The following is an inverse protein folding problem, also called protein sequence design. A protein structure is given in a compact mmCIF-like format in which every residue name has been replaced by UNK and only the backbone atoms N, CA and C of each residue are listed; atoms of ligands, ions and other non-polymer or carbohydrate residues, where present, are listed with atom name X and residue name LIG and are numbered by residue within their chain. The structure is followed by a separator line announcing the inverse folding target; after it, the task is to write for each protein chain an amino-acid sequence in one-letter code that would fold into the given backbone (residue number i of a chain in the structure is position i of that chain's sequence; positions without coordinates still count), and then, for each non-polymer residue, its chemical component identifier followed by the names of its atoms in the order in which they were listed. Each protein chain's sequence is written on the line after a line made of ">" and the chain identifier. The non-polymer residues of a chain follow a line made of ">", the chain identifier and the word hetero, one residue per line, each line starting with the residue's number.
data_IF_792736591811
#
_entry.id   IF_792736591811
#
_cell.length_a   1.000
_cell.length_b   1.000
_cell.length_c   1.000
_cell.angle_alpha   90.00
_cell.angle_beta   90.00
_cell.angle_gamma   90.00
#
_symmetry.space_group_name_H-M   'P 1'
#
loop_
_entity.id
_entity.type
_entity.pdbx_description
1 polymer ?
#
# COMPACT_ATOMS: atom_id res chain seq x y z
N UNK A 1 -7.52 56.83 -12.42
CA UNK A 1 -6.87 55.88 -12.15
C UNK A 1 -7.38 54.84 -11.45
N UNK A 2 -8.19 54.96 -10.56
CA UNK A 2 -9.49 54.10 -9.56
C UNK A 2 -9.67 53.41 -10.30
N UNK A 3 -10.82 53.45 -11.49
CA UNK A 3 -11.06 52.36 -12.75
C UNK A 3 -10.29 51.69 -13.76
N UNK A 4 -8.85 52.09 -13.51
CA UNK A 4 -8.03 51.34 -14.77
C UNK A 4 -8.03 49.76 -13.43
N UNK A 5 -7.07 50.54 -12.13
CA UNK A 5 -6.76 49.46 -11.21
C UNK A 5 -7.83 48.08 -10.89
N UNK A 6 -8.92 48.23 -11.09
CA UNK A 6 -10.61 47.75 -10.76
C UNK A 6 -10.48 46.02 -12.01
N UNK A 7 -10.10 46.86 -13.31
CA UNK A 7 -10.24 46.06 -14.42
C UNK A 7 -8.72 45.37 -14.42
N UNK A 8 -7.77 45.93 -14.03
CA UNK A 8 -6.13 45.16 -13.80
C UNK A 8 -6.42 43.56 -12.89
N UNK A 9 -7.19 43.95 -12.06
CA UNK A 9 -7.43 42.70 -11.07
C UNK A 9 -8.65 41.65 -11.20
N UNK A 10 -9.49 42.16 -12.03
CA UNK A 10 -10.78 41.53 -12.33
C UNK A 10 -10.03 40.50 -14.09
N UNK A 11 -9.15 40.73 -14.30
CA UNK A 11 -8.17 40.59 -15.52
C UNK A 11 -7.78 39.27 -14.74
N UNK A 12 -6.37 39.80 -13.40
CA UNK A 12 -5.86 38.77 -13.24
C UNK A 12 -6.56 37.42 -12.32
N UNK A 13 -7.95 37.75 -11.68
CA UNK A 13 -9.23 36.67 -11.67
C UNK A 13 -9.70 35.80 -12.82
N UNK A 14 -9.51 35.93 -13.90
CA UNK A 14 -9.82 35.94 -14.72
C UNK A 14 -8.71 34.93 -15.71
N UNK A 15 -7.48 35.25 -15.13
CA UNK A 15 -6.59 34.28 -15.89
C UNK A 15 -5.93 33.08 -14.62
N UNK A 16 -6.59 33.09 -13.57
CA UNK A 16 -7.07 31.64 -12.91
C UNK A 16 -6.99 30.67 -13.59
N UNK A 17 -5.88 30.17 -13.75
CA UNK A 17 -5.77 28.99 -14.96
C UNK A 17 -6.80 27.68 -15.03
N UNK A 18 -7.13 27.95 -15.54
CA UNK A 18 -7.64 26.12 -15.84
C UNK A 18 -6.28 25.43 -15.94
N UNK A 19 -5.23 25.17 -14.66
CA UNK A 19 -4.53 23.59 -14.53
C UNK A 19 -5.09 22.58 -14.74
N UNK A 20 -4.15 21.91 -15.32
CA UNK A 20 -5.54 20.78 -15.54
C UNK A 20 -4.48 19.59 -14.62
N UNK A 21 -5.58 19.31 -13.95
CA UNK A 21 -4.95 18.96 -12.23
C UNK A 21 -4.98 17.34 -12.80
N UNK A 22 -3.55 16.86 -12.97
CA UNK A 22 -3.23 15.95 -13.03
C UNK A 22 -4.48 14.70 -12.82
N UNK A 23 -4.78 13.84 -13.42
CA UNK A 23 -5.78 12.78 -13.10
C UNK A 23 -5.32 12.36 -11.67
N UNK A 24 -6.32 12.34 -10.64
CA UNK A 24 -5.87 11.85 -9.50
C UNK A 24 -6.07 10.23 -9.38
N UNK A 25 -6.37 9.49 -9.86
CA UNK A 25 -5.54 8.32 -9.65
C UNK A 25 -4.15 7.85 -10.87
N UNK A 26 -3.79 8.91 -11.78
CA UNK A 26 -2.42 8.75 -11.72
C UNK A 26 -1.49 8.64 -10.86
N UNK A 27 -2.03 10.24 -10.30
CA UNK A 27 -0.93 10.52 -8.65
C UNK A 27 -0.87 9.53 -7.76
N UNK A 28 -2.44 8.91 -7.19
CA UNK A 28 -2.29 8.28 -6.48
C UNK A 28 -1.61 6.68 -6.47
N UNK A 29 -1.72 6.62 -7.78
CA UNK A 29 -0.77 5.19 -8.06
C UNK A 29 0.69 5.40 -8.19
N UNK A 30 0.80 6.31 -8.52
CA UNK A 30 2.51 6.69 -8.26
C UNK A 30 3.10 6.63 -7.32
N UNK A 31 2.06 7.44 -6.78
CA UNK A 31 2.78 7.82 -4.83
C UNK A 31 2.29 6.53 -4.04
N UNK A 32 1.51 5.92 -3.85
CA UNK A 32 0.95 4.62 -3.53
C UNK A 32 2.20 3.67 -3.55
N UNK A 33 2.51 3.56 -4.98
CA UNK A 33 3.40 2.04 -5.28
C UNK A 33 5.07 2.83 -5.01
N UNK A 34 4.78 4.02 -5.59
CA UNK A 34 6.30 4.48 -5.87
C UNK A 34 7.08 5.33 -4.84
N UNK A 35 6.38 5.61 -4.04
CA UNK A 35 7.16 6.66 -2.57
C UNK A 35 6.42 6.62 -1.58
N UNK A 36 5.33 5.72 -1.02
CA UNK A 36 4.48 5.46 0.12
C UNK A 36 5.19 4.43 1.30
N UNK A 37 5.15 4.99 1.89
CA UNK A 37 5.66 3.99 3.16
C UNK A 37 4.54 2.57 3.20
N UNK A 38 5.20 1.28 3.05
CA UNK A 38 4.88 -0.01 2.88
C UNK A 38 4.87 -0.54 4.31
N UNK A 39 3.59 -1.10 4.70
CA UNK A 39 3.17 -1.60 5.96
C UNK A 39 4.14 -3.22 6.13
N UNK A 40 5.74 -3.47 6.58
CA UNK A 40 6.26 -4.19 6.77
C UNK A 40 6.71 -4.90 8.43
N UNK A 41 5.48 -5.41 8.60
CA UNK A 41 5.45 -6.21 10.12
C UNK A 41 5.95 -7.37 10.28
N UNK A 42 6.56 -7.85 10.96
CA UNK A 42 6.58 -8.98 11.24
C UNK A 42 6.48 -9.81 13.00
N UNK A 43 6.11 -10.78 13.02
CA UNK A 43 5.53 -11.61 14.02
C UNK A 43 4.68 -10.86 15.34
N UNK A 44 3.97 -9.91 14.66
CA UNK A 44 2.98 -9.33 15.47
C UNK A 44 2.39 -9.93 15.57
N UNK A 45 1.00 -9.53 17.05
CA UNK A 45 0.34 -10.84 16.82
C UNK A 45 -1.42 -9.57 16.70
N UNK A 46 -2.22 -9.80 16.62
CA UNK A 46 -3.64 -9.52 15.89
C UNK A 46 -4.11 -9.03 17.57
N UNK A 47 -4.58 -7.85 17.89
CA UNK A 47 -5.65 -7.88 19.10
C UNK A 47 -6.82 -8.19 18.84
N UNK A 48 -7.28 -8.51 19.84
CA UNK A 48 -8.67 -9.24 20.19
C UNK A 48 -9.98 -8.03 19.54
N UNK A 49 -10.10 -8.52 18.66
CA UNK A 49 -11.57 -7.60 17.72
C UNK A 49 -12.91 -8.79 17.66
N UNK A 50 -14.12 -7.82 18.03
CA UNK A 50 -14.90 -8.74 17.72
C UNK A 50 -15.33 -8.40 16.29
N UNK A 51 -14.86 -7.66 15.10
CA UNK A 51 -15.28 -7.68 14.02
C UNK A 51 -14.71 -8.89 12.94
N UNK A 52 -15.87 -9.47 12.51
CA UNK A 52 -15.26 -11.00 11.88
C UNK A 52 -14.61 -10.99 10.49
N UNK A 53 -14.59 -10.23 9.76
CA UNK A 53 -13.59 -9.37 8.62
C UNK A 53 -12.54 -9.10 8.68
N UNK A 54 -11.92 -8.24 9.73
CA UNK A 54 -10.64 -7.61 10.13
C UNK A 54 -9.60 -8.03 11.29
N UNK A 55 -9.07 -7.88 11.26
CA UNK A 55 -7.12 -8.24 12.34
C UNK A 55 -7.08 -6.90 12.23
N UNK A 56 -6.91 -6.61 13.54
CA UNK A 56 -6.11 -5.03 14.02
C UNK A 56 -5.51 -5.26 14.56
N UNK A 57 -4.34 -4.39 14.58
CA UNK A 57 -2.76 -4.05 14.79
C UNK A 57 -2.56 -2.93 15.95
N UNK A 58 -1.99 -2.75 16.86
CA UNK A 58 -1.56 -2.02 17.34
C UNK A 58 -0.26 -1.20 17.25
N UNK A 59 -0.14 -0.25 16.62
CA UNK A 59 1.21 0.13 16.28
C UNK A 59 1.84 1.13 17.45
N UNK A 60 2.74 2.00 17.88
CA UNK A 60 3.54 2.83 18.84
C UNK A 60 2.47 4.22 18.62
N UNK A 61 2.25 4.60 17.59
CA UNK A 61 1.17 5.86 17.26
C UNK A 61 0.23 5.67 16.65
N UNK A 62 -0.21 4.66 15.98
CA UNK A 62 -1.34 4.32 15.10
C UNK A 62 -1.86 3.20 15.50
N UNK A 63 -3.15 2.58 14.39
CA UNK A 63 -3.59 1.01 14.23
C UNK A 63 -3.52 1.03 12.77
N UNK A 64 -2.89 -0.42 12.64
CA UNK A 64 -3.10 -1.19 11.23
C UNK A 64 -4.35 -1.91 11.16
N UNK A 65 -5.34 -2.09 10.21
CA UNK A 65 -6.88 -3.03 10.50
C UNK A 65 -6.04 -3.24 8.90
N UNK A 66 -6.33 -5.11 8.61
CA UNK A 66 -6.26 -5.92 7.70
C UNK A 66 -7.14 -5.60 7.30
N UNK A 67 -8.09 -5.39 6.62
CA UNK A 67 -9.54 -6.22 6.03
C UNK A 67 -9.65 -7.75 5.14
N UNK A 68 -10.57 -8.25 5.17
CA UNK A 68 -10.85 -9.61 4.47
C UNK A 68 -11.84 -9.56 3.90
N UNK A 69 -12.40 -10.55 2.78
CA UNK A 69 -13.19 -10.37 2.47
C UNK A 69 -13.98 -11.59 2.67
N UNK A 70 -13.30 -12.43 3.32
CA UNK A 70 -13.86 -13.87 3.62
C UNK A 70 -13.71 -13.77 5.48
N UNK A 71 -14.64 -14.07 6.44
CA UNK A 71 -14.44 -14.56 7.85
C UNK A 71 -13.33 -15.64 7.91
N UNK A 72 -13.23 -16.49 7.44
CA UNK A 72 -12.21 -18.19 7.48
C UNK A 72 -11.05 -17.35 7.15
N UNK A 73 -10.48 -17.00 6.39
CA UNK A 73 -8.97 -15.97 6.22
C UNK A 73 -8.67 -15.17 7.93
N UNK A 74 -9.31 -14.21 8.39
CA UNK A 74 -9.36 -13.92 9.84
C UNK A 74 -9.79 -15.21 10.51
N UNK A 75 -10.21 -16.00 10.74
CA UNK A 75 -9.85 -16.74 11.85
C UNK A 75 -8.76 -17.93 11.47
N UNK A 76 -8.17 -18.08 10.57
CA UNK A 76 -7.02 -18.87 10.43
C UNK A 76 -5.78 -17.83 10.87
N UNK A 77 -5.92 -16.84 11.13
CA UNK A 77 -4.64 -15.82 11.58
C UNK A 77 -5.33 -15.24 13.07
N UNK A 78 -6.42 -14.80 13.62
CA UNK A 78 -6.72 -14.00 14.90
C UNK A 78 -6.30 -14.56 16.32
N UNK A 79 -5.46 -15.88 16.32
CA UNK A 79 -4.92 -16.55 17.11
C UNK A 79 -3.25 -16.84 16.90
N UNK A 80 -2.93 -16.26 16.42
CA UNK A 80 -1.69 -16.71 15.37
C UNK A 80 -0.64 -15.45 15.42
N UNK A 81 0.54 -15.28 15.71
CA UNK A 81 1.70 -14.32 15.04
C UNK A 81 1.46 -14.58 14.04
N UNK A 82 1.51 -13.06 13.26
CA UNK A 82 1.46 -12.92 11.46
C UNK A 82 2.58 -12.09 11.08
N UNK A 83 3.17 -12.00 9.87
CA UNK A 83 3.37 -11.23 9.08
C UNK A 83 2.22 -10.03 8.58
N UNK A 84 2.66 -8.67 8.53
CA UNK A 84 1.97 -7.99 7.58
C UNK A 84 2.77 -6.89 6.44
N UNK A 85 2.01 -7.53 5.16
CA UNK A 85 3.34 -6.84 4.12
C UNK A 85 2.19 -6.14 3.10
N UNK A 86 2.32 -5.02 2.68
CA UNK A 86 1.65 -4.15 1.81
C UNK A 86 1.79 -2.96 1.94
N UNK A 87 0.54 -2.22 1.08
CA UNK A 87 -0.20 -0.95 0.96
C UNK A 87 -0.76 -0.48 2.16
N UNK A 88 -1.05 -0.12 2.88
CA UNK A 88 -2.32 0.59 3.71
C UNK A 88 -2.46 1.82 2.97
N UNK A 89 -3.65 2.23 3.52
CA UNK A 89 -4.20 4.10 3.96
C UNK A 89 -4.38 4.51 4.35
N UNK A 90 -5.30 5.28 4.89
CA UNK A 90 -5.36 6.19 5.76
C UNK A 90 -6.42 6.26 5.89
N UNK A 91 -7.43 5.96 6.80
CA UNK A 91 -9.27 5.74 7.13
C UNK A 91 -9.13 7.44 7.60
N UNK A 92 -10.32 6.71 8.59
CA UNK A 92 -11.09 8.64 9.01
C UNK A 92 -10.55 8.44 10.34
N UNK A 93 -9.86 9.92 10.37
CA UNK A 93 -8.97 10.34 11.96
C UNK A 93 -7.47 10.45 11.61
N UNK A 94 -7.24 9.47 10.82
CA UNK A 94 -5.55 9.95 10.23
C UNK A 94 -4.88 8.99 10.87
N UNK A 95 -5.05 8.50 12.47
CA UNK A 95 -4.43 7.38 13.33
C UNK A 95 -5.00 6.28 12.93
N UNK A 96 -5.46 6.02 11.97
CA UNK A 96 -5.99 4.02 11.37
C UNK A 96 -5.16 4.14 10.08
N UNK A 97 -4.99 2.99 9.65
CA UNK A 97 -4.49 2.82 8.73
C UNK A 97 -5.19 1.60 8.62
N UNK A 98 -5.87 0.94 6.98
CA UNK A 98 -6.28 0.28 6.45
C UNK A 98 -5.29 -0.15 5.45
N UNK A 99 -5.65 -1.82 5.57
CA UNK A 99 -4.74 -2.48 4.53
C UNK A 99 -5.65 -3.94 4.05
N UNK A 100 -5.97 -4.21 3.09
CA UNK A 100 -6.76 -5.25 2.52
C UNK A 100 -5.92 -6.39 2.08
N UNK A 101 -5.85 -7.89 3.28
CA UNK A 101 -4.94 -8.48 2.87
C UNK A 101 -3.80 -8.55 3.83
N UNK A 102 -2.73 -8.34 2.93
CA UNK A 102 -1.03 -8.90 3.34
C UNK A 102 -0.84 -9.34 4.26
N UNK A 103 -1.52 -9.99 5.14
CA UNK A 103 -1.71 -10.97 6.37
C UNK A 103 -0.65 -12.56 5.73
N UNK A 104 0.41 -12.88 6.30
CA UNK A 104 0.56 -14.62 6.07
C UNK A 104 1.20 -14.70 7.71
N UNK A 105 1.14 -16.42 8.25
CA UNK A 105 1.17 -17.05 9.27
C UNK A 105 2.96 -16.75 9.36
N UNK A 106 3.70 -15.79 11.07
CA UNK A 106 4.74 -15.92 11.02
C UNK A 106 5.47 -17.20 11.27
N UNK A 107 6.42 -17.16 11.20
CA UNK A 107 7.66 -18.57 11.07
C UNK A 107 7.81 -19.64 10.47
N UNK A 108 6.92 -19.21 9.17
CA UNK A 108 7.24 -20.29 8.01
C UNK A 108 8.54 -19.33 6.98
N UNK A 109 9.37 -19.57 7.30
CA UNK A 109 10.31 -18.77 6.23
C UNK A 109 11.53 -20.05 5.55
N UNK A 110 11.71 -19.56 4.30
CA UNK A 110 12.69 -19.70 3.77
C UNK A 110 14.01 -19.49 4.57
N UNK A 111 15.21 -21.03 4.43
CA UNK A 111 16.97 -20.07 4.93
C UNK A 111 17.26 -18.65 4.64
N UNK A 112 17.05 -18.73 3.30
CA UNK A 112 17.55 -17.37 2.82
C UNK A 112 16.54 -16.71 1.90
N UNK A 113 16.24 -15.40 1.11
CA UNK A 113 15.05 -14.77 0.89
C UNK A 113 15.73 -15.31 -0.68
N UNK A 114 14.29 -15.55 -1.40
CA UNK A 114 14.53 -15.94 -2.96
C UNK A 114 14.12 -14.92 -3.57
N UNK A 115 15.13 -14.75 -4.88
CA UNK A 115 14.47 -13.48 -5.78
C UNK A 115 14.05 -14.33 -6.54
N UNK A 116 12.73 -13.41 -7.24
CA UNK A 116 11.81 -13.72 -8.00
C UNK A 116 12.16 -14.07 -9.58
N UNK A 117 12.16 -14.71 -10.01
CA UNK A 117 12.26 -14.49 -11.47
C UNK A 117 10.97 -13.76 -12.23
N UNK A 118 11.37 -13.35 -13.38
CA UNK A 118 10.42 -11.79 -13.62
C UNK A 118 10.80 -12.11 -15.07
N UNK A 119 9.97 -12.63 -16.02
CA UNK A 119 10.05 -12.51 -17.60
C UNK A 119 9.10 -11.13 -17.71
N UNK A 120 9.91 -10.00 -18.28
CA UNK A 120 9.62 -8.44 -18.69
C UNK A 120 9.61 -8.96 -20.16
N UNK A 121 8.71 -8.17 -20.66
CA UNK A 121 8.38 -7.29 -22.07
C UNK A 121 8.51 -5.92 -21.79
N UNK A 122 9.49 -5.40 -22.47
CA UNK A 122 8.71 -3.52 -22.93
C UNK A 122 9.23 -3.62 -24.38
N UNK A 123 8.53 -2.70 -24.81
CA UNK A 123 7.80 -2.66 -26.06
C UNK A 123 8.24 -3.88 -27.19
N UNK A 124 7.90 -5.07 -26.73
CA UNK A 124 8.13 -6.37 -27.47
C UNK A 124 8.90 -7.03 -27.34
N UNK A 125 10.09 -6.37 -26.74
CA UNK A 125 11.22 -7.07 -26.11
C UNK A 125 11.33 -7.96 -25.63
N UNK A 126 11.28 -9.19 -24.93
CA UNK A 126 11.44 -10.12 -24.17
C UNK A 126 13.21 -9.90 -23.45
N UNK A 127 13.10 -9.91 -22.06
CA UNK A 127 14.37 -10.10 -21.23
C UNK A 127 13.57 -10.65 -19.42
N UNK A 128 14.62 -11.47 -19.18
CA UNK A 128 14.11 -12.14 -18.16
C UNK A 128 15.32 -11.35 -16.51
N UNK A 129 14.73 -11.18 -15.38
CA UNK A 129 15.42 -10.24 -14.85
C UNK A 129 15.60 -10.80 -13.24
N UNK A 130 16.14 -10.94 -12.57
CA UNK A 130 16.38 -11.31 -11.18
C UNK A 130 16.96 -10.64 -9.87
N UNK A 131 16.07 -10.28 -9.53
CA UNK A 131 16.99 -9.16 -8.53
C UNK A 131 16.71 -9.40 -6.76
N UNK A 132 16.97 -8.67 -5.91
CA UNK A 132 16.68 -8.44 -4.53
C UNK A 132 15.47 -7.87 -3.99
N UNK A 133 15.15 -6.69 -4.99
CA UNK A 133 14.24 -5.69 -4.63
C UNK A 133 12.83 -6.12 -4.99
N UNK A 134 12.78 -7.59 -5.83
CA UNK A 134 11.72 -8.20 -5.74
C UNK A 134 11.98 -9.85 -5.11
N UNK A 135 12.00 -9.88 -4.24
CA UNK A 135 12.21 -11.26 -3.45
C UNK A 135 11.66 -11.71 -1.72
N UNK A 136 11.40 -12.89 -1.43
CA UNK A 136 10.90 -12.70 -0.22
C UNK A 136 11.58 -14.18 0.84
N UNK A 137 11.66 -14.11 2.00
CA UNK A 137 12.03 -15.57 2.66
C UNK A 137 10.91 -15.95 2.89
N UNK A 138 9.61 -15.27 2.75
CA UNK A 138 8.36 -15.88 2.84
C UNK A 138 8.09 -17.49 2.47
N UNK A 139 7.54 -18.72 2.65
CA UNK A 139 7.34 -19.74 2.12
C UNK A 139 6.10 -19.41 1.01
N UNK A 140 4.86 -19.14 1.99
CA UNK A 140 3.97 -18.67 1.88
C UNK A 140 3.85 -17.20 1.64
N UNK A 141 3.92 -16.48 0.27
CA UNK A 141 4.30 -14.76 0.14
C UNK A 141 2.80 -14.44 0.11
N UNK A 142 1.89 -13.27 0.34
CA UNK A 142 1.12 -12.94 -0.75
C UNK A 142 1.31 -12.00 -2.15
N UNK A 143 0.27 -12.24 -2.96
CA UNK A 143 0.70 -11.37 -3.95
C UNK A 143 0.40 -10.14 -4.22
N UNK A 144 0.68 -9.36 -2.98
CA UNK A 144 0.44 -7.94 -2.92
C UNK A 144 1.39 -7.86 -2.30
N UNK A 145 2.34 -8.43 -1.92
CA UNK A 145 4.12 -8.04 -1.41
C UNK A 145 4.96 -8.10 -2.90
N UNK A 146 4.44 -8.95 -3.06
CA UNK A 146 5.91 -9.46 -4.96
C UNK A 146 4.75 -8.12 -5.68
N UNK A 147 3.47 -7.93 -5.88
CA UNK A 147 3.51 -7.08 -7.16
C UNK A 147 3.60 -5.29 -6.13
N UNK A 148 3.58 -5.06 -5.15
CA UNK A 148 3.95 -3.96 -4.81
C UNK A 148 5.63 -3.43 -4.78
N UNK A 149 6.30 -4.53 -4.44
CA UNK A 149 7.89 -4.88 -4.54
C UNK A 149 8.09 -4.58 -6.28
N UNK A 150 7.61 -5.03 -7.09
CA UNK A 150 7.66 -5.10 -8.71
C UNK A 150 7.39 -3.41 -9.49
N UNK A 151 6.22 -2.90 -8.47
CA UNK A 151 5.75 -1.49 -9.46
C UNK A 151 6.51 -0.71 -8.67
#
# INVERSE_FOLDING_TARGET
>A
MKRILIIVVLLFCYSQNHIATADVGVLNLRNYYGSYPIEDHQSINPENNHLSHQLVFSMDNSTVTAEFKNVDDVKKFKNHAVDVYGLSYSGYCLKNKYIYGGVTLAGDYLEKSRRIPINLWVNGEHQTISTDKVSTNKKLVTAQEIDTKLR
#
